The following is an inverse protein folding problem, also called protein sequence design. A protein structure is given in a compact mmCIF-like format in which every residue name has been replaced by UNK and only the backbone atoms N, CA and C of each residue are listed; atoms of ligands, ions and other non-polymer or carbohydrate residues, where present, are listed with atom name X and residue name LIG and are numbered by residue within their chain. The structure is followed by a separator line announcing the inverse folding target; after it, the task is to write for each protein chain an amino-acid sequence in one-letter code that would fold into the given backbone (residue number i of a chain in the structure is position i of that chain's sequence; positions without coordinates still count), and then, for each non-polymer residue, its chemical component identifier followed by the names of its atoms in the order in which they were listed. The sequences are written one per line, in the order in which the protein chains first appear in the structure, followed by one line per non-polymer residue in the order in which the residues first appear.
data_IF_891153438149
#
_entry.id   IF_891153438149
#
_cell.length_a   1.000
_cell.length_b   1.000
_cell.length_c   1.000
_cell.angle_alpha   90.00
_cell.angle_beta   90.00
_cell.angle_gamma   90.00
#
_symmetry.space_group_name_H-M   'P 1'
#
loop_
_entity.id
_entity.type
_entity.pdbx_description
1 polymer ?
#
# COMPACT_ATOMS: atom_id res chain seq x y z
N UNK A 1 10.28 -36.47 -1.38
CA UNK A 1 11.80 -37.06 -2.19
C UNK A 1 12.45 -35.88 -2.76
N UNK A 2 13.34 -35.62 -1.80
CA UNK A 2 14.42 -33.78 -1.91
C UNK A 2 15.47 -34.42 -1.56
N UNK A 3 16.64 -34.55 -2.15
CA UNK A 3 17.82 -34.58 -2.39
C UNK A 3 18.18 -36.14 -2.40
N UNK A 4 17.49 -37.09 -3.10
CA UNK A 4 17.45 -38.38 -3.55
C UNK A 4 17.73 -38.30 -4.95
N UNK A 5 18.75 -39.81 -5.48
CA UNK A 5 18.91 -40.07 -6.90
C UNK A 5 17.92 -40.55 -6.79
N UNK A 6 17.29 -40.22 -8.40
CA UNK A 6 15.88 -40.88 -8.86
C UNK A 6 15.90 -41.33 -10.57
N UNK A 7 15.25 -41.66 -10.82
CA UNK A 7 14.88 -42.44 -12.50
C UNK A 7 14.12 -41.45 -12.71
N UNK A 8 13.93 -40.93 -13.82
CA UNK A 8 13.33 -39.60 -14.81
C UNK A 8 12.41 -40.66 -15.84
N UNK A 9 12.19 -41.87 -15.31
CA UNK A 9 11.33 -43.15 -16.26
C UNK A 9 10.39 -43.60 -15.48
N UNK A 10 9.44 -44.19 -15.83
CA UNK A 10 8.22 -44.84 -15.35
C UNK A 10 9.10 -46.06 -15.10
N UNK A 11 8.55 -47.07 -14.05
CA UNK A 11 9.56 -48.59 -13.66
C UNK A 11 9.59 -49.60 -14.93
N UNK A 12 8.12 -49.57 -15.95
CA UNK A 12 8.06 -50.29 -17.11
C UNK A 12 9.39 -50.01 -17.99
N UNK A 13 9.81 -48.96 -18.17
CA UNK A 13 10.80 -48.41 -19.20
C UNK A 13 12.20 -49.08 -19.17
N UNK A 14 12.63 -49.87 -20.38
CA UNK A 14 13.85 -50.85 -20.16
C UNK A 14 14.69 -49.62 -19.56
N UNK A 15 15.25 -48.22 -19.53
CA UNK A 15 15.75 -47.53 -19.03
C UNK A 15 16.07 -47.65 -17.28
N UNK A 16 14.97 -48.18 -16.88
CA UNK A 16 14.56 -47.89 -15.14
C UNK A 16 16.01 -48.90 -14.90
N UNK A 17 16.42 -48.18 -13.92
CA UNK A 17 17.39 -48.44 -12.79
C UNK A 17 16.94 -48.76 -11.58
N UNK A 18 16.76 -50.05 -11.03
CA UNK A 18 16.01 -50.64 -10.03
C UNK A 18 16.72 -50.22 -8.24
N UNK A 19 18.12 -49.99 -8.51
CA UNK A 19 18.83 -49.17 -7.75
C UNK A 19 17.96 -47.62 -7.07
N UNK A 20 17.60 -46.97 -7.84
CA UNK A 20 16.99 -45.91 -7.09
C UNK A 20 15.05 -46.17 -8.00
N UNK A 21 14.20 -45.43 -7.22
CA UNK A 21 12.92 -44.82 -7.49
C UNK A 21 12.75 -44.14 -8.23
N UNK A 22 11.74 -44.07 -8.97
CA UNK A 22 11.00 -43.41 -9.74
C UNK A 22 10.84 -41.79 -9.51
N UNK A 23 10.70 -40.84 -10.33
CA UNK A 23 9.71 -39.43 -10.11
C UNK A 23 8.63 -39.74 -9.80
N UNK A 24 7.74 -41.02 -11.10
CA UNK A 24 6.55 -41.38 -11.08
C UNK A 24 5.84 -41.89 -9.51
N UNK A 25 6.89 -42.37 -9.29
CA UNK A 25 5.94 -42.64 -7.85
C UNK A 25 6.36 -41.37 -7.01
N UNK A 26 6.68 -40.29 -7.32
CA UNK A 26 6.12 -39.45 -6.72
C UNK A 26 5.22 -38.30 -6.93
N UNK A 27 3.94 -39.00 -8.33
CA UNK A 27 3.13 -38.11 -8.66
C UNK A 27 3.48 -37.12 -10.09
N UNK A 28 4.83 -37.57 -10.85
CA UNK A 28 5.29 -36.74 -11.69
C UNK A 28 4.47 -36.55 -12.64
N UNK A 29 3.98 -35.13 -13.24
CA UNK A 29 3.06 -35.32 -14.42
C UNK A 29 2.01 -34.86 -13.45
N UNK A 30 1.51 -34.91 -12.60
CA UNK A 30 0.20 -34.62 -11.76
C UNK A 30 0.63 -32.93 -11.15
N UNK A 31 -0.71 -32.26 -11.36
CA UNK A 31 -0.13 -30.74 -10.56
C UNK A 31 0.07 -30.85 -9.42
N UNK A 32 -0.18 -31.51 -8.53
CA UNK A 32 0.47 -31.71 -7.09
C UNK A 32 1.46 -32.71 -6.92
N UNK A 33 1.86 -33.47 -7.77
CA UNK A 33 2.69 -34.01 -7.42
C UNK A 33 4.17 -33.66 -7.40
N UNK A 34 5.13 -34.54 -7.46
CA UNK A 34 6.60 -33.97 -7.75
C UNK A 34 6.72 -33.03 -9.06
N UNK A 35 7.27 -31.81 -8.87
CA UNK A 35 7.73 -31.35 -9.87
C UNK A 35 6.18 -30.86 -10.75
N UNK A 36 5.24 -30.53 -9.67
CA UNK A 36 4.20 -29.78 -10.06
C UNK A 36 4.19 -27.95 -9.81
N UNK A 37 3.13 -28.08 -9.88
CA UNK A 37 2.66 -25.88 -10.28
C UNK A 37 3.64 -25.58 -9.01
N UNK A 38 3.28 -25.89 -8.08
CA UNK A 38 3.96 -25.26 -6.55
C UNK A 38 5.37 -25.62 -6.18
N UNK A 39 5.79 -26.74 -6.81
CA UNK A 39 7.42 -27.74 -6.41
C UNK A 39 8.42 -26.77 -7.34
N UNK A 40 9.02 -26.05 -6.92
CA UNK A 40 10.49 -25.39 -7.60
C UNK A 40 11.67 -26.00 -7.66
N UNK A 41 11.87 -27.30 -7.20
CA UNK A 41 12.74 -27.87 -7.25
C UNK A 41 13.70 -28.21 -8.75
N UNK A 42 14.62 -28.58 -8.86
CA UNK A 42 15.19 -28.49 -10.14
C UNK A 42 16.36 -30.15 -9.93
N UNK A 43 16.14 -30.77 -11.06
CA UNK A 43 16.99 -32.05 -11.39
C UNK A 43 18.16 -31.93 -11.77
N UNK A 44 19.26 -32.48 -11.45
CA UNK A 44 20.71 -32.53 -11.25
C UNK A 44 20.92 -33.94 -12.48
N UNK A 45 21.83 -33.54 -13.18
CA UNK A 45 22.05 -34.64 -13.75
C UNK A 45 23.24 -35.93 -13.08
N UNK A 46 22.60 -37.09 -13.18
CA UNK A 46 24.67 -37.95 -12.35
C UNK A 46 24.17 -39.08 -12.82
N UNK A 47 25.63 -39.41 -12.82
CA UNK A 47 26.39 -40.31 -13.60
C UNK A 47 26.66 -41.79 -12.53
N UNK A 48 26.22 -42.90 -12.79
CA UNK A 48 26.37 -44.08 -11.78
C UNK A 48 27.73 -44.08 -12.08
N UNK A 49 28.43 -43.91 -10.37
CA UNK A 49 29.86 -44.68 -10.79
C UNK A 49 31.22 -43.25 -10.49
N UNK A 50 29.97 -42.20 -10.97
CA UNK A 50 31.21 -40.80 -11.77
C UNK A 50 30.83 -40.03 -10.54
N UNK A 51 29.51 -39.56 -10.65
CA UNK A 51 28.65 -38.38 -9.74
C UNK A 51 28.96 -38.79 -8.45
N UNK A 52 29.26 -38.02 -7.49
CA UNK A 52 28.66 -38.05 -6.02
C UNK A 52 27.77 -37.65 -6.04
N UNK A 53 26.81 -38.02 -4.52
CA UNK A 53 25.44 -36.83 -4.42
C UNK A 53 25.81 -36.13 -3.01
N UNK A 54 26.35 -34.92 -2.99
CA UNK A 54 26.46 -34.33 -1.60
C UNK A 54 25.09 -33.44 -1.32
N UNK A 55 24.07 -33.75 -1.96
CA UNK A 55 22.64 -33.40 -1.34
C UNK A 55 22.35 -33.61 -0.06
N UNK A 56 21.99 -32.83 1.04
CA UNK A 56 21.44 -33.44 2.55
C UNK A 56 20.47 -34.01 2.11
N UNK A 57 20.41 -35.03 2.88
CA UNK A 57 19.30 -35.95 3.19
C UNK A 57 18.72 -35.99 4.59
N UNK A 58 17.53 -35.60 4.48
CA UNK A 58 16.75 -35.55 5.56
C UNK A 58 15.78 -36.70 5.88
N UNK A 59 16.19 -37.17 7.04
CA UNK A 59 14.53 -38.49 7.64
C UNK A 59 13.06 -37.71 7.16
N UNK A 60 12.77 -38.73 7.27
CA UNK A 60 11.04 -38.52 6.18
C UNK A 60 10.40 -37.91 7.57
N UNK A 61 10.71 -39.14 8.48
CA UNK A 61 9.66 -38.99 9.60
C UNK A 61 9.86 -37.59 10.21
N UNK A 62 10.98 -37.07 10.42
CA UNK A 62 11.79 -35.88 11.57
C UNK A 62 10.65 -34.63 10.22
N UNK A 63 11.25 -35.03 9.08
CA UNK A 63 10.71 -33.37 8.27
C UNK A 63 9.30 -33.76 8.29
N UNK A 64 8.47 -34.66 8.35
CA UNK A 64 7.01 -34.53 8.45
C UNK A 64 6.70 -34.03 9.71
N UNK A 65 7.30 -34.41 10.79
CA UNK A 65 6.99 -33.59 12.73
C UNK A 65 7.55 -31.99 12.27
N UNK A 66 8.34 -31.92 11.53
CA UNK A 66 8.79 -31.05 11.44
C UNK A 66 7.72 -29.77 10.64
N UNK A 67 7.71 -30.39 9.73
CA UNK A 67 6.63 -29.48 8.90
C UNK A 67 4.91 -29.86 9.54
N UNK A 68 4.46 -30.34 10.38
CA UNK A 68 3.37 -30.36 11.61
C UNK A 68 3.67 -28.80 12.39
N UNK A 69 4.60 -28.99 12.75
CA UNK A 69 4.92 -27.87 13.85
C UNK A 69 4.83 -26.68 12.94
N UNK A 70 5.73 -26.34 11.75
CA UNK A 70 5.63 -24.92 11.05
C UNK A 70 3.96 -25.07 10.58
N UNK A 71 3.51 -25.64 9.96
CA UNK A 71 1.84 -25.44 9.67
C UNK A 71 0.91 -25.14 10.77
N UNK A 72 1.58 -25.10 12.11
CA UNK A 72 1.05 -24.88 13.18
C UNK A 72 1.00 -23.35 13.46
N UNK A 73 2.27 -23.12 12.98
CA UNK A 73 3.23 -21.25 12.99
C UNK A 73 2.30 -20.67 11.70
N UNK A 74 2.23 -21.13 10.61
CA UNK A 74 1.43 -20.22 9.57
C UNK A 74 -0.15 -20.55 9.63
N UNK A 75 -0.88 -21.36 10.88
CA UNK A 75 -1.70 -20.71 11.20
C UNK A 75 -1.97 -19.90 11.96
N UNK A 76 -1.45 -19.56 12.93
CA UNK A 76 -1.50 -17.86 13.99
C UNK A 76 -0.68 -17.27 13.06
N UNK A 77 0.08 -17.61 12.24
CA UNK A 77 0.24 -16.21 11.46
C UNK A 77 -0.83 -15.77 10.67
N UNK A 78 -1.80 -16.38 9.84
CA UNK A 78 -2.84 -16.43 9.08
C UNK A 78 -3.98 -15.60 10.03
N UNK A 79 -4.10 -16.40 11.24
CA UNK A 79 -5.17 -15.33 12.30
C UNK A 79 -4.84 -14.16 12.89
N UNK A 80 -3.84 -13.86 12.80
CA UNK A 80 -3.13 -12.67 13.38
C UNK A 80 -3.55 -12.13 12.55
N UNK A 81 -3.13 -12.01 10.98
CA UNK A 81 -3.27 -11.40 9.50
C UNK A 81 -4.98 -11.13 9.36
N UNK A 82 -5.62 -11.66 9.84
CA UNK A 82 -6.90 -11.94 9.57
C UNK A 82 -7.59 -10.72 10.79
N UNK A 83 -7.17 -10.83 12.54
CA UNK A 83 -7.61 -10.34 13.00
C UNK A 83 -6.97 -8.85 12.51
N UNK A 84 -6.14 -8.77 12.30
CA UNK A 84 -5.54 -7.22 12.25
C UNK A 84 -6.25 -6.31 10.94
N UNK A 85 -6.94 -7.20 10.42
CA UNK A 85 -8.03 -6.37 9.03
C UNK A 85 -9.01 -6.38 9.44
N UNK A 86 -9.75 -7.00 10.43
CA UNK A 86 -10.97 -6.83 11.28
C UNK A 86 -10.41 -5.62 11.98
N UNK A 87 -9.34 -5.91 12.44
CA UNK A 87 -9.57 -4.61 13.34
C UNK A 87 -9.64 -3.18 12.51
N UNK A 88 -8.87 -3.56 11.55
CA UNK A 88 -8.77 -1.97 11.17
C UNK A 88 -10.01 -1.69 10.28
N UNK A 89 -11.17 -2.98 9.75
CA UNK A 89 -12.44 -2.19 9.47
C UNK A 89 -13.43 -1.40 10.69
N UNK A 90 -13.27 -2.26 11.83
CA UNK A 90 -13.41 -2.04 12.94
C UNK A 90 -13.52 -0.97 13.51
N UNK A 91 -12.17 -0.25 13.71
CA UNK A 91 -11.83 0.89 13.82
C UNK A 91 -12.36 2.42 12.56
N UNK A 92 -12.98 1.87 11.47
CA UNK A 92 -13.01 2.78 10.63
C UNK A 92 -14.96 2.44 10.36
N UNK A 93 -15.51 1.81 11.44
CA UNK A 93 -16.61 1.79 11.53
C UNK A 93 -16.91 2.37 13.52
N UNK A 94 -16.06 2.77 14.19
CA UNK A 94 -16.03 3.19 15.41
C UNK A 94 -16.63 2.46 16.36
N UNK A 95 -16.39 1.14 16.15
CA UNK A 95 -16.96 -0.33 16.95
C UNK A 95 -15.82 -0.31 17.98
N UNK A 96 -16.50 0.18 19.04
CA UNK A 96 -15.80 -0.19 20.48
C UNK A 96 -15.37 -1.25 20.77
N UNK A 97 -16.50 -2.25 21.27
CA UNK A 97 -16.84 -3.63 21.38
C UNK A 97 -15.31 -4.36 20.51
N UNK A 98 -15.60 -4.60 19.46
CA UNK A 98 -15.09 -5.24 18.13
C UNK A 98 -13.76 -4.89 18.08
N UNK A 99 -13.57 -3.70 18.48
CA UNK A 99 -12.07 -3.22 18.49
C UNK A 99 -10.86 -4.12 19.51
N UNK A 100 -11.72 -3.70 20.92
CA UNK A 100 -11.19 -4.58 22.06
C UNK A 100 -11.33 -6.14 22.02
N UNK A 101 -12.54 -6.99 21.10
CA UNK A 101 -11.94 -8.04 21.12
C UNK A 101 -10.92 -8.66 20.38
N UNK A 102 -11.17 -8.22 18.98
CA UNK A 102 -9.74 -8.31 17.65
C UNK A 102 -8.21 -7.90 18.10
N UNK A 103 -8.19 -6.87 19.40
CA UNK A 103 -6.87 -6.68 20.11
C UNK A 103 -6.80 -7.73 20.96
N UNK A 104 -7.36 -8.30 21.59
CA UNK A 104 -7.11 -9.43 22.77
C UNK A 104 -6.97 -10.38 21.50
N UNK A 105 -7.47 -10.75 20.93
CA UNK A 105 -7.28 -12.07 20.07
C UNK A 105 -6.36 -12.04 19.52
N UNK A 106 -5.67 -10.60 18.67
CA UNK A 106 -4.30 -10.47 18.36
C UNK A 106 -3.09 -11.05 19.51
N UNK A 107 -3.19 -10.31 20.50
CA UNK A 107 -1.93 -10.38 21.57
C UNK A 107 -2.03 -11.99 21.78
N UNK A 108 -3.37 -12.74 21.80
CA UNK A 108 -3.29 -14.50 22.23
C UNK A 108 -2.43 -15.14 21.77
N UNK A 109 -2.68 -14.68 20.19
CA UNK A 109 -2.15 -15.44 18.85
C UNK A 109 -1.07 -15.24 18.45
N UNK A 110 -0.16 -13.96 18.64
CA UNK A 110 1.19 -13.49 19.16
C UNK A 110 1.83 -14.64 20.19
N UNK A 111 1.24 -14.32 21.89
CA UNK A 111 2.14 -15.23 22.31
C UNK A 111 1.76 -16.48 22.00
N UNK A 112 0.75 -16.66 21.66
CA UNK A 112 1.08 -18.76 21.01
C UNK A 112 1.91 -18.87 20.15
N UNK A 113 2.29 -17.55 18.69
CA UNK A 113 3.49 -17.75 17.70
C UNK A 113 4.78 -17.55 18.69
N UNK A 114 4.83 -16.22 19.50
CA UNK A 114 6.42 -16.31 20.24
C UNK A 114 6.40 -17.63 21.47
N UNK A 115 5.45 -18.60 21.26
CA UNK A 115 6.32 -19.59 21.99
C UNK A 115 6.30 -20.98 20.92
N UNK A 116 5.43 -21.01 20.30
CA UNK A 116 5.81 -21.75 19.44
C UNK A 116 7.15 -21.96 18.73
N UNK A 117 7.84 -20.74 18.43
CA UNK A 117 9.09 -20.30 18.05
C UNK A 117 9.77 -20.65 18.83
N UNK A 118 9.69 -20.18 20.26
CA UNK A 118 10.81 -20.67 21.55
C UNK A 118 10.80 -21.93 21.86
N UNK A 119 10.14 -22.50 21.38
CA UNK A 119 9.82 -24.27 21.54
C UNK A 119 10.65 -24.68 20.84
N UNK A 120 11.19 -24.43 19.55
CA UNK A 120 11.52 -25.16 18.16
C UNK A 120 12.67 -24.07 17.57
N UNK A 121 13.81 -24.43 17.61
CA UNK A 121 15.23 -23.78 17.23
C UNK A 121 15.12 -23.83 15.54
N UNK A 122 14.66 -24.35 14.81
CA UNK A 122 14.05 -24.71 13.80
C UNK A 122 12.84 -23.72 13.09
N UNK A 123 12.60 -22.95 13.61
CA UNK A 123 11.80 -21.87 13.62
C UNK A 123 12.04 -20.64 13.95
N UNK A 124 11.52 -19.66 12.71
CA UNK A 124 11.71 -18.24 12.73
C UNK A 124 10.45 -17.22 13.10
N UNK A 125 9.92 -16.38 13.76
CA UNK A 125 8.88 -15.46 13.52
C UNK A 125 9.29 -15.10 12.43
N UNK A 126 8.25 -14.51 11.69
CA UNK A 126 8.28 -14.06 10.34
C UNK A 126 7.34 -13.27 10.48
N UNK A 127 7.83 -11.47 10.62
CA UNK A 127 6.86 -10.54 11.32
C UNK A 127 6.03 -10.26 9.77
N UNK A 128 6.56 -10.10 8.42
CA UNK A 128 5.65 -9.67 7.14
C UNK A 128 4.36 -10.54 7.18
N UNK A 129 4.66 -11.68 7.30
CA UNK A 129 3.30 -12.58 7.22
C UNK A 129 2.27 -12.30 8.45
N UNK A 130 2.39 -11.51 9.33
CA UNK A 130 1.56 -10.99 10.43
C UNK A 130 0.72 -10.01 9.51
N UNK A 131 1.78 -9.13 8.75
CA UNK A 131 1.05 -7.73 8.63
C UNK A 131 0.48 -7.97 7.42
N UNK A 132 -0.73 -6.83 6.94
CA UNK A 132 -1.99 -6.73 6.48
C UNK A 132 -1.23 -5.37 5.07
N UNK A 133 -0.96 -4.77 5.17
CA UNK A 133 0.17 -4.08 4.62
C UNK A 133 1.46 -3.60 4.69
N UNK A 134 2.25 -4.53 3.27
CA UNK A 134 3.55 -4.40 3.75
C UNK A 134 3.69 -3.05 3.81
N UNK A 135 4.66 -2.76 4.78
CA UNK A 135 5.25 -1.22 5.21
C UNK A 135 6.66 -0.95 4.05
N UNK A 136 5.64 -0.68 2.96
CA UNK A 136 6.48 0.12 1.62
C UNK A 136 6.60 1.42 2.41
N UNK A 137 7.52 1.78 1.98
CA UNK A 137 7.75 3.85 2.19
C UNK A 137 6.61 4.22 1.83
N UNK A 138 6.47 3.76 0.48
CA UNK A 138 4.76 4.57 -0.10
C UNK A 138 4.05 4.51 -0.03
N UNK A 139 3.01 3.56 1.33
CA UNK A 139 2.23 2.89 1.49
C UNK A 139 2.14 4.17 3.43
N UNK A 140 2.76 4.16 3.80
CA UNK A 140 3.60 5.04 4.89
C UNK A 140 2.95 6.29 4.47
N UNK A 141 3.61 6.54 3.79
CA UNK A 141 3.71 7.94 2.79
C UNK A 141 2.12 8.37 2.79
N UNK A 142 1.40 7.61 2.23
CA UNK A 142 0.29 7.83 1.65
C UNK A 142 -0.94 7.92 2.97
N UNK A 143 -0.66 7.28 3.66
CA UNK A 143 -1.23 7.26 5.19
C UNK A 143 -1.19 8.61 5.87
N UNK A 144 0.69 9.23 5.87
CA UNK A 144 0.75 10.32 6.58
C UNK A 144 0.76 11.73 5.84
N UNK A 145 0.21 11.33 4.30
CA UNK A 145 -0.70 12.52 3.50
C UNK A 145 -1.92 12.69 3.73
N UNK A 146 -2.60 11.53 4.28
CA UNK A 146 -4.04 11.57 4.44
C UNK A 146 -4.24 12.59 5.65
N UNK A 147 -3.58 12.53 6.48
CA UNK A 147 -3.70 13.40 7.54
C UNK A 147 -3.72 14.78 7.44
N UNK A 148 -2.73 15.44 6.01
CA UNK A 148 -2.43 16.72 6.05
C UNK A 148 -3.69 17.47 4.58
N UNK A 149 -4.64 16.45 4.58
CA UNK A 149 -5.40 16.82 3.44
C UNK A 149 -6.96 16.98 4.70
N UNK A 150 -6.72 16.50 6.08
CA UNK A 150 -7.82 16.47 6.93
C UNK A 150 -7.95 17.93 7.82
N UNK A 151 -7.16 18.97 7.76
CA UNK A 151 -6.64 20.14 8.11
C UNK A 151 -7.15 21.49 7.20
N UNK A 152 -7.54 20.86 5.52
CA UNK A 152 -7.61 22.18 4.86
C UNK A 152 -9.25 21.95 4.21
N UNK A 153 -9.26 23.01 4.70
CA UNK A 153 -11.10 23.42 4.44
C UNK A 153 -11.19 24.02 2.91
N UNK A 154 -11.96 22.87 1.78
CA UNK A 154 -12.11 23.21 0.45
C UNK A 154 -13.29 23.91 0.61
N UNK A 155 -13.55 24.60 0.00
CA UNK A 155 -15.16 25.13 0.21
C UNK A 155 -15.63 24.02 -1.23
N UNK A 156 -16.92 23.48 -1.25
CA UNK A 156 -17.86 23.19 -2.18
C UNK A 156 -17.89 24.45 -3.36
N UNK A 157 -17.72 24.06 -4.51
CA UNK A 157 -18.12 24.72 -5.18
C UNK A 157 -19.41 24.52 -5.91
N UNK A 158 -20.75 25.21 -5.69
CA UNK A 158 -22.24 25.05 -5.53
C UNK A 158 -22.41 24.81 -7.46
N UNK A 159 -21.52 25.71 -8.31
CA UNK A 159 -21.85 25.74 -9.69
C UNK A 159 -20.48 25.56 -10.20
N UNK A 160 -20.07 24.22 -10.81
CA UNK A 160 -19.49 24.16 -11.35
C UNK A 160 -19.70 23.29 -13.00
N UNK A 161 -18.76 24.05 -14.13
CA UNK A 161 -18.42 23.46 -15.04
C UNK A 161 -17.09 22.50 -15.43
N UNK A 162 -17.06 21.17 -15.24
CA UNK A 162 -15.82 20.51 -15.34
C UNK A 162 -14.98 20.70 -16.13
N UNK A 163 -13.49 20.64 -15.95
CA UNK A 163 -12.86 20.74 -16.97
C UNK A 163 -12.55 19.75 -17.90
N UNK A 164 -12.26 20.06 -19.02
CA UNK A 164 -12.80 19.19 -19.93
C UNK A 164 -11.52 18.14 -20.46
N UNK A 165 -11.95 17.28 -20.21
CA UNK A 165 -10.64 15.64 -20.16
C UNK A 165 -9.52 16.15 -21.19
N UNK A 166 -9.46 17.05 -22.62
CA UNK A 166 -8.64 17.40 -23.62
C UNK A 166 -7.45 18.69 -22.26
N UNK A 167 -8.43 19.64 -22.08
CA UNK A 167 -8.01 20.79 -20.97
C UNK A 167 -6.88 20.45 -19.63
N UNK A 168 -7.47 19.35 -19.21
CA UNK A 168 -6.90 18.56 -18.18
C UNK A 168 -5.47 17.87 -18.32
N UNK A 169 -5.64 17.08 -19.51
CA UNK A 169 -4.28 16.90 -20.11
C UNK A 169 -3.71 17.65 -20.34
N UNK A 170 -3.52 18.93 -20.83
CA UNK A 170 -2.72 19.86 -21.12
C UNK A 170 -2.05 20.34 -19.83
N UNK A 171 -3.09 20.88 -18.97
CA UNK A 171 -2.79 21.65 -17.82
C UNK A 171 -1.40 20.70 -17.00
N UNK A 172 -2.00 19.09 -17.03
CA UNK A 172 -0.96 18.19 -16.07
C UNK A 172 -0.25 16.95 -17.17
N UNK A 173 0.19 17.48 -18.51
CA UNK A 173 1.24 17.50 -19.24
C UNK A 173 2.65 17.00 -18.45
N UNK A 174 2.78 18.08 -17.78
CA UNK A 174 4.42 18.66 -17.43
C UNK A 174 4.18 17.80 -15.94
N UNK A 175 3.30 17.39 -15.28
CA UNK A 175 3.50 16.99 -13.97
C UNK A 175 3.49 15.21 -14.49
N UNK A 176 2.77 14.74 -15.46
CA UNK A 176 2.82 13.38 -15.70
C UNK A 176 3.85 13.28 -16.32
N UNK A 177 4.69 14.09 -17.37
CA UNK A 177 6.04 13.72 -17.79
C UNK A 177 7.10 13.41 -16.62
N UNK A 178 6.73 14.03 -15.38
CA UNK A 178 7.71 14.26 -14.39
C UNK A 178 7.37 12.89 -13.44
N UNK A 179 6.64 12.22 -13.94
CA UNK A 179 6.16 11.20 -13.22
C UNK A 179 5.38 10.89 -11.74
N UNK A 180 4.49 12.02 -12.36
CA UNK A 180 3.28 12.32 -11.46
C UNK A 180 2.00 11.58 -11.74
N UNK A 181 1.60 11.50 -10.71
CA UNK A 181 -0.01 10.21 -11.05
C UNK A 181 -1.17 10.89 -10.63
N UNK A 182 -2.40 10.78 -11.54
CA UNK A 182 -3.37 11.61 -11.49
C UNK A 182 -4.10 10.53 -10.89
N UNK A 183 -5.12 10.35 -9.87
CA UNK A 183 -5.98 9.57 -9.59
C UNK A 183 -7.46 10.24 -9.64
N UNK A 184 -8.24 9.53 -10.13
CA UNK A 184 -10.06 9.94 -10.70
C UNK A 184 -10.68 8.52 -10.81
N UNK A 185 -11.66 9.18 -10.27
CA UNK A 185 -13.39 8.00 -10.75
C UNK A 185 -13.79 7.63 -9.56
N UNK A 186 -15.30 6.99 -9.47
CA UNK A 186 -15.98 7.10 -8.52
C UNK A 186 -15.61 6.77 -6.59
N UNK A 187 -14.19 6.06 -6.45
CA UNK A 187 -13.91 5.80 -5.58
C UNK A 187 -13.25 6.96 -4.95
N UNK A 188 -12.72 7.59 -6.08
CA UNK A 188 -11.68 9.08 -5.54
C UNK A 188 -12.84 10.30 -5.53
N UNK A 189 -13.73 10.01 -6.28
CA UNK A 189 -15.34 11.09 -6.04
C UNK A 189 -15.95 10.69 -4.25
N UNK A 190 -15.98 9.42 -4.27
CA UNK A 190 -16.54 9.75 -2.84
C UNK A 190 -15.47 9.88 -1.73
N UNK A 191 -14.49 9.30 -2.17
CA UNK A 191 -13.11 10.56 -0.72
C UNK A 191 -13.29 11.34 -0.60
N UNK A 192 -13.15 12.14 -2.15
CA UNK A 192 -13.26 13.76 -1.70
C UNK A 192 -14.46 14.35 -1.32
N UNK A 193 -15.22 13.93 -1.40
CA UNK A 193 -16.96 13.99 -1.06
C UNK A 193 -17.19 14.05 0.55
N UNK A 194 -16.13 13.04 0.65
CA UNK A 194 -16.03 12.47 2.74
C UNK A 194 -15.37 13.64 3.34
N UNK A 195 -14.44 14.50 2.59
CA UNK A 195 -13.22 15.33 2.54
C UNK A 195 -13.82 16.49 2.64
N UNK A 196 -14.70 16.68 1.88
CA UNK A 196 -15.69 18.13 1.17
C UNK A 196 -14.55 18.64 0.78
N UNK A 197 -13.87 18.11 -0.43
CA UNK A 197 -12.77 18.68 -0.95
C UNK A 197 -13.19 18.19 -2.97
N UNK A 198 -12.89 18.57 -3.66
CA UNK A 198 -12.75 18.73 -5.01
C UNK A 198 -11.06 18.41 -5.77
N UNK A 199 -9.96 18.75 -4.64
CA UNK A 199 -8.75 18.17 -5.44
C UNK A 199 -8.27 17.67 -3.93
N UNK A 200 -7.11 17.03 -4.18
CA UNK A 200 -5.93 16.72 -3.46
C UNK A 200 -4.71 16.09 -3.64
N UNK A 201 -3.67 17.11 -3.68
CA UNK A 201 -2.44 17.20 -3.87
C UNK A 201 -1.75 16.07 -2.12
N UNK A 202 -1.64 14.41 -2.49
CA UNK A 202 -1.26 13.89 -1.81
C UNK A 202 -0.03 14.01 -1.43
N UNK A 203 1.38 14.21 -2.41
CA UNK A 203 2.37 14.39 -2.33
C UNK A 203 2.78 15.17 -3.65
N UNK A 204 4.25 15.14 -3.68
CA UNK A 204 4.86 15.30 -4.50
C UNK A 204 4.83 14.49 -5.91
N UNK A 205 4.05 13.39 -6.18
CA UNK A 205 3.74 12.63 -7.09
C UNK A 205 2.23 11.80 -7.55
N UNK A 206 1.71 12.49 -6.19
CA UNK A 206 0.15 11.68 -6.57
C UNK A 206 -1.11 13.15 -6.40
N UNK A 207 -1.82 13.68 -7.09
CA UNK A 207 -2.85 13.97 -7.22
C UNK A 207 -4.07 13.24 -7.44
N UNK A 208 -5.15 13.42 -5.98
CA UNK A 208 -6.58 13.43 -6.73
C UNK A 208 -7.18 14.45 -7.11
N UNK A 209 -8.27 13.78 -8.01
CA UNK A 209 -9.21 14.78 -8.26
C UNK A 209 -10.05 14.42 -8.70
N UNK A 210 -11.47 15.49 -7.98
CA UNK A 210 -12.99 14.92 -8.57
C UNK A 210 -13.30 14.77 -9.90
N UNK A 211 -14.24 14.12 -10.41
CA UNK A 211 -14.65 14.26 -11.90
C UNK A 211 -15.40 15.22 -11.94
N UNK A 212 -15.72 16.15 -10.89
CA UNK A 212 -16.04 17.69 -11.24
C UNK A 212 -15.12 18.93 -11.34
N UNK A 213 -13.60 18.32 -11.01
CA UNK A 213 -12.88 19.48 -10.48
C UNK A 213 -12.50 20.31 -11.50
N UNK A 214 -12.37 21.91 -11.46
CA UNK A 214 -12.46 22.93 -12.09
C UNK A 214 -11.01 23.42 -12.55
N UNK A 215 -10.69 24.26 -13.22
CA UNK A 215 -9.55 24.67 -13.49
C UNK A 215 -8.77 24.94 -12.26
N UNK A 216 -9.46 26.11 -11.46
CA UNK A 216 -8.81 26.72 -10.11
C UNK A 216 -8.02 25.38 -9.26
N UNK A 217 -9.01 24.33 -9.11
CA UNK A 217 -8.78 23.06 -8.28
C UNK A 217 -7.54 22.50 -8.54
N UNK A 218 -7.41 22.30 -10.03
CA UNK A 218 -6.39 21.74 -10.77
C UNK A 218 -5.27 21.94 -10.58
N UNK A 219 -5.32 23.46 -10.89
CA UNK A 219 -4.17 24.71 -10.95
C UNK A 219 -3.57 24.55 -8.97
N UNK A 220 -4.66 24.48 -8.43
CA UNK A 220 -4.08 24.75 -7.11
C UNK A 220 -3.56 23.01 -6.55
N UNK A 221 -3.82 22.13 -7.16
CA UNK A 221 -3.07 21.17 -6.40
C UNK A 221 -1.52 20.79 -7.31
N UNK A 222 -1.50 21.04 -8.70
CA UNK A 222 0.00 21.51 -9.11
C UNK A 222 0.69 22.37 -8.39
N UNK A 223 0.05 23.36 -7.75
CA UNK A 223 0.77 24.51 -6.84
C UNK A 223 1.34 23.58 -5.61
N UNK A 224 0.10 23.11 -4.99
CA UNK A 224 0.80 22.09 -3.95
C UNK A 224 1.70 21.00 -4.38
N UNK A 225 1.96 20.35 -4.94
CA UNK A 225 2.88 19.38 -5.70
C UNK A 225 4.53 20.31 -5.79
N UNK A 226 4.36 21.98 -6.16
CA UNK A 226 5.23 22.25 -6.35
C UNK A 226 6.05 22.67 -5.07
N UNK A 227 5.30 22.85 -4.17
CA UNK A 227 5.45 23.43 -2.70
C UNK A 227 6.08 21.97 -1.89
N UNK A 228 5.51 20.97 -2.53
CA UNK A 228 5.69 19.59 -1.43
C UNK A 228 7.44 19.51 -1.79
N UNK A 229 7.29 19.74 -3.43
CA UNK A 229 8.88 19.16 -4.10
C UNK A 229 10.10 20.53 -3.65
N UNK A 230 9.39 21.70 -3.46
CA UNK A 230 10.29 22.62 -2.83
C UNK A 230 10.77 22.59 -1.70
N UNK A 231 9.83 22.11 -0.41
CA UNK A 231 9.74 22.39 0.84
C UNK A 231 8.99 21.06 1.86
N UNK A 232 9.28 20.06 1.01
CA UNK A 232 8.80 18.66 1.89
C UNK A 232 7.36 18.84 2.40
N UNK A 233 6.68 17.90 3.22
CA UNK A 233 5.86 17.88 4.23
C UNK A 233 5.90 19.10 5.49
N UNK A 234 4.81 20.30 5.20
CA UNK A 234 4.72 20.99 6.46
C UNK A 234 4.47 20.55 7.63
N UNK A 235 5.03 21.45 8.64
CA UNK A 235 5.83 21.17 9.77
C UNK A 235 4.44 21.44 10.70
N UNK A 236 3.88 22.29 10.31
CA UNK A 236 2.98 23.24 11.43
C UNK A 236 1.56 23.89 10.74
N UNK A 237 0.82 24.04 11.70
CA UNK A 237 -0.61 25.28 10.90
C UNK A 237 -0.29 25.92 10.10
N UNK A 238 0.85 26.60 10.59
CA UNK A 238 1.31 28.22 9.83
C UNK A 238 1.15 27.74 9.02
N UNK A 239 2.37 26.51 8.79
CA UNK A 239 3.20 26.56 7.02
C UNK A 239 2.11 26.46 6.25
N UNK A 240 1.06 25.15 6.83
CA UNK A 240 -0.37 25.49 6.38
C UNK A 240 -0.74 26.11 5.40
N UNK A 241 -0.79 27.12 6.49
CA UNK A 241 -1.80 28.70 5.90
C UNK A 241 -1.30 29.23 5.35
N UNK A 242 0.61 29.33 5.38
CA UNK A 242 1.18 29.86 4.28
C UNK A 242 1.11 29.92 2.87
N UNK A 243 1.24 28.37 2.67
CA UNK A 243 0.99 27.79 1.87
C UNK A 243 -0.20 27.62 0.94
N UNK A 244 -1.00 27.58 1.73
CA UNK A 244 -2.46 28.05 0.91
C UNK A 244 -2.51 29.17 0.37
N UNK A 245 -2.36 30.87 1.21
CA UNK A 245 -1.85 31.59 1.08
C UNK A 245 -1.30 32.14 -0.47
N UNK A 246 0.04 31.35 -0.47
CA UNK A 246 0.42 31.46 -1.75
C UNK A 246 0.21 31.17 -2.70
N UNK A 247 -0.56 29.37 -2.80
CA UNK A 247 -1.68 29.15 -3.84
C UNK A 247 -2.08 30.09 -4.37
N UNK A 248 -3.66 30.48 -3.39
CA UNK A 248 -4.30 31.26 -3.50
C UNK A 248 -4.13 32.63 -4.16
N UNK A 249 -3.05 33.43 -3.42
CA UNK A 249 -2.56 34.88 -4.41
C UNK A 249 -1.89 34.53 -5.67
N UNK A 250 -1.20 33.01 -5.93
CA UNK A 250 -0.86 32.55 -7.56
C UNK A 250 -2.15 32.61 -8.34
N UNK A 251 -3.13 31.84 -7.77
CA UNK A 251 -4.57 31.78 -8.83
C UNK A 251 -4.95 32.90 -8.84
N UNK A 252 -5.45 33.82 -8.21
CA UNK A 252 -5.94 35.45 -8.11
C UNK A 252 -5.03 36.20 -9.45
N UNK A 253 -3.78 36.01 -8.75
CA UNK A 253 -2.89 36.68 -10.12
C UNK A 253 -2.84 36.72 -11.80
N UNK A 254 -3.27 34.81 -11.77
CA UNK A 254 -3.20 34.35 -12.85
C UNK A 254 -4.69 33.87 -13.55
N UNK A 255 -5.70 34.93 -12.83
CA UNK A 255 -6.92 34.01 -12.68
C UNK A 255 -7.65 34.26 -14.49
N UNK A 256 -7.03 35.69 -15.17
CA UNK A 256 -7.53 35.76 -16.35
C UNK A 256 -6.75 35.52 -17.41
N UNK A 257 -5.20 34.86 -17.21
CA UNK A 257 -4.63 34.41 -17.87
C UNK A 257 -4.82 32.49 -17.91
N UNK A 258 -5.62 32.40 -16.62
CA UNK A 258 -5.92 30.81 -16.45
C UNK A 258 -7.13 30.78 -16.87
N UNK A 259 -8.35 31.46 -17.33
CA UNK A 259 -9.30 31.77 -18.00
C UNK A 259 -10.04 31.26 -16.63
N UNK A 260 -10.32 31.35 -15.55
CA UNK A 260 -10.79 31.14 -14.24
C UNK A 260 -12.43 31.61 -14.49
N UNK A 261 -13.38 30.92 -14.05
CA UNK A 261 -14.88 31.54 -14.22
C UNK A 261 -14.99 32.50 -13.23
N UNK A 262 -15.58 33.65 -12.80
CA UNK A 262 -15.92 34.60 -12.16
C UNK A 262 -16.57 33.80 -10.49
N UNK A 263 -17.26 32.71 -10.84
CA UNK A 263 -17.26 31.42 -9.24
C UNK A 263 -16.35 31.22 -8.90
N UNK A 264 -15.23 30.78 -9.70
CA UNK A 264 -13.81 30.10 -9.37
C UNK A 264 -13.01 31.06 -8.87
N UNK A 265 -13.16 32.52 -9.09
CA UNK A 265 -12.45 33.59 -8.37
C UNK A 265 -13.15 34.28 -7.13
N UNK A 266 -14.69 34.11 -6.96
CA UNK A 266 -14.98 34.31 -5.86
C UNK A 266 -14.45 33.12 -4.75
N UNK A 267 -14.65 32.20 -5.24
CA UNK A 267 -14.07 30.93 -4.13
C UNK A 267 -13.11 31.11 -3.46
N UNK A 268 -11.90 31.35 -4.45
CA UNK A 268 -10.54 31.50 -4.39
C UNK A 268 -10.11 32.42 -3.56
N UNK A 269 -11.20 33.64 -3.78
CA UNK A 269 -11.60 35.12 -2.67
C UNK A 269 -11.62 34.53 -1.22
N UNK A 270 -12.82 33.63 -1.50
CA UNK A 270 -13.02 33.29 -0.22
C UNK A 270 -12.42 32.21 0.91
N UNK A 271 -11.83 31.34 0.41
CA UNK A 271 -10.68 30.49 0.86
C UNK A 271 -9.50 31.30 1.10
N UNK A 272 -8.72 32.24 0.61
CA UNK A 272 -7.91 33.01 0.78
C UNK A 272 -8.20 34.06 2.48
N UNK A 273 -9.59 34.82 2.18
CA UNK A 273 -9.83 35.27 3.23
C UNK A 273 -9.76 34.07 4.64
N UNK A 274 -10.25 33.25 4.74
CA UNK A 274 -10.23 32.25 5.54
C UNK A 274 -9.18 31.84 5.58
N UNK A 275 -8.29 31.52 5.42
CA UNK A 275 -6.72 31.06 5.72
C UNK A 275 -6.07 32.41 6.17
N UNK A 276 -6.62 33.63 5.84
CA UNK A 276 -5.89 35.00 6.88
C UNK A 276 -6.12 34.84 7.82
N UNK A 277 -7.19 34.87 8.20
CA UNK A 277 -8.02 34.50 10.03
C UNK A 277 -7.24 33.53 10.39
N UNK A 278 -7.16 32.27 9.84
CA UNK A 278 -6.55 31.28 10.17
C UNK A 278 -5.17 31.16 10.84
N UNK A 279 -4.39 31.56 9.71
CA UNK A 279 -2.91 32.10 10.08
C UNK A 279 -3.16 33.72 10.87
N UNK A 280 -3.84 34.09 10.94
CA UNK A 280 -3.48 35.71 11.83
C UNK A 280 -3.98 35.12 13.30
N UNK A 281 -5.07 34.19 13.58
CA UNK A 281 -5.05 33.43 14.91
C UNK A 281 -4.14 32.32 15.63
N UNK A 282 -3.66 31.69 14.74
CA UNK A 282 -2.01 30.94 14.48
C UNK A 282 -0.99 31.72 15.27
N UNK A 283 -0.74 32.84 15.02
CA UNK A 283 0.27 34.05 15.07
C UNK A 283 0.32 34.14 16.42
N UNK A 284 -1.32 34.51 16.86
CA UNK A 284 -1.64 35.58 18.03
C UNK A 284 -1.14 34.27 19.46
N UNK A 285 -1.80 33.28 19.10
CA UNK A 285 -1.52 32.06 20.10
C UNK A 285 -0.13 31.38 19.66
N UNK A 286 0.72 31.53 18.78
CA UNK A 286 1.60 30.41 18.87
C UNK A 286 3.09 31.86 19.03
N UNK A 287 3.29 32.65 18.62
CA UNK A 287 4.48 33.78 18.23
C UNK A 287 4.39 35.12 19.31
N UNK A 288 2.98 35.45 19.91
CA UNK A 288 2.90 36.35 20.75
C UNK A 288 3.24 37.74 20.53
N UNK A 289 2.02 38.23 19.42
CA UNK A 289 2.00 39.33 19.22
C UNK A 289 0.46 40.26 19.63
#
# INVERSE_FOLDING_TARGET
MQGKIVNIVPRESPRYDPKYPSIYDHGYGKASGCFGINCGHKLYPYIKGVSHNFQKQYDPEEAIEKQKIQQKQRYYERNIRRLKYDLDLAKRQNDVESIRKFSQGIRGYQTKLRQIVKDNDFLTRQYDREQIVNNNAKTQLFRNNLGYNVHRKKLKNVHKKPISKAELNKLTKNFKKSGGLILMGPDVDKQLKDVKADGAAVNDIYIKLSSTAGRATVREELIHVKQFRRSGVPKSYGEIYERELEADNLLLRNAKKWKFSEEEIEDTKRLKAYYEEKLKKWRQENEGL
#
